data_IF_855649921140
#
_entry.id   IF_855649921140
#
_cell.length_a   1.000
_cell.length_b   1.000
_cell.length_c   1.000
_cell.angle_alpha   90.00
_cell.angle_beta   90.00
_cell.angle_gamma   90.00
#
_symmetry.space_group_name_H-M   'P 1'
#
loop_
_entity.id
_entity.type
_entity.pdbx_description
1 polymer ?
#
# COMPACT_ATOMS: atom_id res chain seq x y z
N UNK A 1 16.02 -6.64 -12.13
CA UNK A 1 15.27 -5.63 -11.64
C UNK A 1 15.04 -5.97 -9.92
N UNK A 2 15.71 -4.97 -9.08
CA UNK A 2 15.58 -5.24 -7.82
C UNK A 2 14.82 -4.08 -7.14
N UNK A 3 13.90 -4.08 -6.32
CA UNK A 3 13.19 -3.28 -5.18
C UNK A 3 14.14 -2.87 -3.77
N UNK A 4 14.43 -1.84 -3.95
CA UNK A 4 15.66 -1.57 -2.63
C UNK A 4 14.51 -0.56 -1.82
N UNK A 5 14.08 -1.68 -0.82
CA UNK A 5 13.18 -0.86 0.23
C UNK A 5 13.89 -0.31 0.95
N UNK A 6 13.06 1.75 1.18
CA UNK A 6 13.74 2.55 2.22
C UNK A 6 12.13 2.76 3.33
N UNK A 7 12.06 2.31 4.23
CA UNK A 7 11.51 2.42 5.56
C UNK A 7 11.52 3.78 6.04
N UNK A 8 10.70 4.71 5.98
CA UNK A 8 10.62 6.10 6.58
C UNK A 8 9.67 5.97 7.70
N UNK A 9 9.61 6.35 8.93
CA UNK A 9 8.67 6.46 10.07
C UNK A 9 8.02 7.17 9.14
N UNK A 10 6.56 6.61 9.95
CA UNK A 10 4.82 7.13 9.79
C UNK A 10 4.10 8.72 9.73
N UNK A 11 5.82 9.26 9.32
CA UNK A 11 5.17 11.01 9.16
C UNK A 11 4.72 11.00 8.21
N UNK A 12 4.07 12.09 7.82
CA UNK A 12 3.14 12.90 7.07
C UNK A 12 1.84 12.59 6.97
N UNK A 13 1.16 11.74 7.66
CA UNK A 13 0.01 10.89 7.58
C UNK A 13 -0.50 11.91 8.77
N UNK A 14 -1.57 12.97 8.23
CA UNK A 14 -2.44 13.80 9.57
C UNK A 14 -3.59 12.94 10.15
N UNK A 15 -4.11 11.78 9.74
CA UNK A 15 -5.11 10.97 10.32
C UNK A 15 -4.19 9.68 11.19
N UNK A 16 -5.38 9.28 11.97
CA UNK A 16 -5.05 8.03 12.88
C UNK A 16 -5.90 6.89 11.97
N UNK A 17 -5.86 6.28 10.85
CA UNK A 17 -6.79 5.38 10.53
C UNK A 17 -6.61 4.47 11.68
N UNK A 18 -7.97 4.31 11.56
CA UNK A 18 -8.29 3.07 12.93
C UNK A 18 -7.39 1.51 12.77
N UNK A 19 -7.11 1.16 11.70
CA UNK A 19 -5.97 0.20 11.56
C UNK A 19 -4.72 0.19 11.72
N UNK A 20 -4.20 1.30 11.94
CA UNK A 20 -3.15 1.58 12.09
C UNK A 20 -2.03 2.48 12.82
N UNK A 21 -1.36 1.61 13.33
CA UNK A 21 -0.09 1.35 14.78
C UNK A 21 0.92 2.24 14.03
N UNK A 22 0.35 3.64 14.38
CA UNK A 22 1.89 4.73 13.64
C UNK A 22 2.73 4.83 14.81
N UNK A 23 2.35 4.52 16.15
CA UNK A 23 3.63 4.35 17.31
C UNK A 23 3.88 3.79 17.25
N UNK A 24 3.60 2.29 17.71
CA UNK A 24 4.52 1.10 17.98
C UNK A 24 5.69 0.82 16.62
N UNK A 25 5.20 1.05 15.35
CA UNK A 25 6.13 0.02 14.26
C UNK A 25 7.24 1.21 14.07
N UNK A 26 6.78 2.79 14.61
CA UNK A 26 8.21 3.76 14.00
C UNK A 26 8.82 4.27 15.04
N UNK A 27 9.02 4.14 16.18
CA UNK A 27 9.36 4.67 17.19
C UNK A 27 9.81 6.25 16.64
N UNK A 28 9.68 7.08 17.59
CA UNK A 28 9.55 8.70 17.62
C UNK A 28 11.08 9.05 16.91
N UNK A 29 11.39 8.93 15.84
CA UNK A 29 12.35 9.21 14.83
C UNK A 29 11.88 9.53 13.66
N UNK A 30 12.42 10.54 13.71
CA UNK A 30 12.21 11.55 12.24
C UNK A 30 13.32 10.82 11.18
N UNK A 31 12.79 10.51 9.91
CA UNK A 31 13.57 10.09 9.30
C UNK A 31 14.60 11.31 8.24
N UNK A 32 16.26 11.02 8.81
CA UNK A 32 17.19 11.62 8.08
C UNK A 32 17.50 11.47 6.89
N UNK A 33 18.20 11.92 6.05
CA UNK A 33 18.86 11.01 4.85
C UNK A 33 20.26 10.22 5.21
N UNK A 34 20.39 10.20 6.35
CA UNK A 34 21.29 9.06 7.02
C UNK A 34 20.70 7.89 7.49
N UNK A 35 20.06 7.94 7.76
CA UNK A 35 18.75 6.79 7.91
C UNK A 35 18.41 6.41 6.56
N UNK A 36 18.11 6.75 5.59
CA UNK A 36 17.73 6.65 4.13
C UNK A 36 19.15 6.22 3.85
N UNK A 37 20.44 6.96 3.80
CA UNK A 37 21.69 6.01 3.22
C UNK A 37 22.06 5.04 3.95
N UNK A 38 21.86 4.49 5.03
CA UNK A 38 22.23 3.40 5.96
C UNK A 38 20.95 2.20 5.30
N UNK A 39 20.06 2.77 4.80
CA UNK A 39 19.01 1.32 4.69
C UNK A 39 19.19 0.67 3.08
N UNK A 40 19.84 1.81 2.26
CA UNK A 40 20.50 1.50 0.99
C UNK A 40 21.31 1.11 0.96
N UNK A 41 22.73 0.97 1.52
CA UNK A 41 24.01 0.58 2.09
C UNK A 41 23.95 -1.12 2.01
N UNK A 42 22.66 -1.22 3.10
CA UNK A 42 22.37 -2.84 3.97
C UNK A 42 22.14 -3.51 2.32
N UNK A 43 21.37 -2.75 1.22
CA UNK A 43 20.55 -3.83 0.53
C UNK A 43 21.95 -3.92 -0.99
N UNK A 44 22.25 -2.41 -1.13
CA UNK A 44 23.01 -2.32 -2.11
C UNK A 44 24.49 -3.36 -2.52
N UNK A 45 25.00 -3.94 -1.27
CA UNK A 45 25.80 -5.30 -0.89
C UNK A 45 25.62 -6.30 -2.09
N UNK A 46 24.32 -6.51 -1.74
CA UNK A 46 23.38 -7.56 -2.69
C UNK A 46 22.88 -7.79 -3.69
N UNK A 47 23.00 -6.48 -4.55
CA UNK A 47 22.57 -6.13 -5.74
C UNK A 47 23.51 -6.01 -6.92
N UNK A 48 23.16 -6.41 -8.26
CA UNK A 48 24.17 -5.36 -9.25
C UNK A 48 24.01 -3.98 -9.48
N UNK A 49 24.41 -3.61 -9.72
CA UNK A 49 23.98 -1.83 -10.13
C UNK A 49 23.43 -1.97 -11.36
N UNK A 50 22.54 -1.77 -11.98
CA UNK A 50 21.84 -0.95 -13.14
C UNK A 50 20.32 -0.50 -13.30
N UNK A 51 20.09 -0.16 -14.20
CA UNK A 51 18.77 0.94 -14.54
C UNK A 51 17.47 0.20 -13.94
N UNK A 52 17.26 -1.19 -13.91
CA UNK A 52 16.21 -1.73 -14.17
C UNK A 52 16.30 -1.93 -12.22
N UNK A 53 16.98 -1.49 -11.44
CA UNK A 53 16.42 -1.27 -10.12
C UNK A 53 15.65 -0.25 -9.39
N UNK A 54 15.46 -0.59 -8.19
CA UNK A 54 14.31 1.02 -7.86
C UNK A 54 14.75 1.39 -6.45
N UNK A 55 14.70 2.60 -5.75
CA UNK A 55 14.68 2.74 -4.75
C UNK A 55 13.16 2.72 -4.11
N UNK A 56 12.58 2.48 -3.10
CA UNK A 56 11.01 2.31 -2.94
C UNK A 56 11.04 2.83 -1.09
N UNK A 57 10.13 4.04 -1.17
CA UNK A 57 9.84 4.60 -0.20
C UNK A 57 8.70 3.98 0.53
N UNK A 58 8.49 3.65 1.79
CA UNK A 58 7.26 2.86 2.32
C UNK A 58 7.29 3.63 3.86
N UNK A 59 5.92 3.12 4.50
CA UNK A 59 5.88 3.38 6.18
C UNK A 59 5.08 4.56 5.74
N UNK A 60 5.07 5.37 5.32
CA UNK A 60 3.95 6.21 5.58
C UNK A 60 3.00 6.93 4.36
N UNK A 61 2.79 8.34 4.59
CA UNK A 61 2.67 9.06 3.85
C UNK A 61 3.63 10.35 2.99
N UNK A 62 4.69 9.74 1.59
CA UNK A 62 5.77 10.41 1.52
C UNK A 62 5.36 11.99 1.11
N UNK A 63 4.55 11.76 0.46
CA UNK A 63 3.88 13.36 -0.09
C UNK A 63 3.41 14.47 1.09
N UNK A 64 2.92 13.92 1.92
CA UNK A 64 2.23 14.25 3.48
C UNK A 64 3.32 15.30 4.30
N UNK A 65 4.73 14.81 3.96
CA UNK A 65 6.09 15.32 4.42
C UNK A 65 6.51 16.82 3.88
N UNK A 66 7.03 17.86 4.85
CA UNK A 66 7.38 19.06 4.23
C UNK A 66 8.34 18.56 3.13
N UNK A 67 7.89 19.92 2.21
CA UNK A 67 8.79 19.40 0.82
C UNK A 67 10.61 19.51 0.84
N UNK A 68 11.04 20.37 1.92
CA UNK A 68 12.76 20.59 2.17
C UNK A 68 12.78 18.74 3.27
N UNK A 69 12.03 18.07 3.26
CA UNK A 69 12.44 17.45 4.35
C UNK A 69 12.50 16.30 3.06
N UNK A 70 11.06 16.23 2.10
CA UNK A 70 11.11 15.05 0.81
C UNK A 70 12.46 15.23 0.44
N UNK A 71 12.75 16.68 -0.25
CA UNK A 71 14.29 16.56 -0.60
C UNK A 71 15.27 16.66 -0.12
N UNK A 72 15.37 16.38 1.55
CA UNK A 72 16.48 15.45 2.39
C UNK A 72 16.81 14.02 2.26
N UNK A 73 15.34 13.80 2.01
CA UNK A 73 14.68 12.36 1.82
C UNK A 73 15.94 11.49 0.47
N UNK A 74 15.42 12.59 -0.31
CA UNK A 74 15.92 12.07 -1.69
C UNK A 74 17.52 12.18 -2.09
N UNK A 75 18.31 12.59 -1.29
CA UNK A 75 19.62 13.35 -1.49
C UNK A 75 20.43 11.98 -1.76
N UNK A 76 20.46 10.76 -0.82
CA UNK A 76 21.07 9.44 -1.01
C UNK A 76 20.43 8.72 -2.02
N UNK A 77 18.72 8.74 -2.31
CA UNK A 77 18.97 7.88 -4.14
C UNK A 77 19.44 8.78 -5.07
N UNK A 78 19.10 10.19 -5.40
CA UNK A 78 19.66 11.33 -6.32
C UNK A 78 21.17 10.77 -6.55
N UNK A 79 22.24 10.41 -5.58
CA UNK A 79 23.19 10.34 -5.74
C UNK A 79 23.06 8.91 -6.94
N UNK A 80 22.32 7.76 -6.17
CA UNK A 80 22.39 6.49 -7.07
C UNK A 80 21.80 6.29 -8.37
N UNK A 81 20.92 7.34 -8.68
CA UNK A 81 20.36 7.41 -9.94
C UNK A 81 21.36 8.10 -10.93
N UNK A 82 22.08 9.18 -10.35
CA UNK A 82 23.43 9.94 -10.92
C UNK A 82 24.61 8.77 -11.48
N UNK A 83 24.83 8.05 -10.28
CA UNK A 83 25.97 6.89 -10.75
C UNK A 83 25.18 5.59 -11.45
N UNK A 84 23.74 5.98 -11.63
CA UNK A 84 23.35 4.42 -12.46
C UNK A 84 23.54 3.04 -11.72
N UNK A 85 22.88 3.64 -10.43
CA UNK A 85 23.08 2.12 -9.63
C UNK A 85 21.71 1.73 -9.92
N UNK A 86 20.71 2.62 -9.56
CA UNK A 86 19.13 2.58 -10.00
C UNK A 86 18.81 3.23 -10.95
N UNK A 87 17.21 2.93 -11.89
CA UNK A 87 16.99 3.52 -12.51
C UNK A 87 15.62 4.52 -12.12
N UNK A 88 15.06 4.33 -11.32
CA UNK A 88 13.94 5.10 -10.60
C UNK A 88 13.69 4.91 -9.49
N UNK A 89 13.06 5.78 -9.13
CA UNK A 89 12.38 5.34 -7.84
C UNK A 89 10.68 5.29 -7.28
N UNK A 90 10.51 4.75 -6.66
CA UNK A 90 9.05 4.22 -6.29
C UNK A 90 8.69 4.91 -5.00
N UNK A 91 7.26 5.05 -4.46
CA UNK A 91 6.96 5.69 -3.48
C UNK A 91 5.36 5.50 -3.06
N UNK A 92 4.83 5.23 -1.67
CA UNK A 92 3.98 4.84 -1.02
C UNK A 92 3.13 6.23 -0.56
N UNK A 93 1.82 6.82 -1.03
CA UNK A 93 1.12 7.86 -0.14
C UNK A 93 -0.29 7.80 -0.04
N UNK A 94 -0.54 9.03 0.32
CA UNK A 94 -2.32 8.84 0.57
C UNK A 94 -2.56 9.69 -1.08
N UNK A 95 -4.04 9.60 -1.24
CA UNK A 95 -4.63 10.32 -2.56
C UNK A 95 -5.01 11.89 -2.31
N UNK A 96 -4.86 12.07 -1.06
CA UNK A 96 -5.29 13.60 -0.96
C UNK A 96 -3.91 14.53 -0.72
N UNK A 97 -2.86 13.94 -0.87
CA UNK A 97 -1.70 14.96 -0.60
C UNK A 97 -1.24 14.40 -2.07
N UNK A 98 -1.45 14.23 -2.92
CA UNK A 98 -1.25 14.88 -4.68
C UNK A 98 -1.79 15.86 -5.10
N UNK A 99 -1.02 16.41 -5.28
CA UNK A 99 -1.22 17.98 -6.32
C UNK A 99 0.06 18.09 -6.90
N UNK A 100 0.04 19.22 -8.36
CA UNK A 100 1.00 19.77 -9.19
C UNK A 100 2.47 19.78 -8.86
N UNK A 101 2.13 20.84 -7.31
CA UNK A 101 3.53 21.05 -7.54
C UNK A 101 4.72 19.92 -6.38
N UNK A 102 3.73 19.57 -5.44
CA UNK A 102 4.14 17.83 -5.53
C UNK A 102 4.91 16.68 -6.30
N UNK A 103 4.20 16.56 -7.44
CA UNK A 103 4.26 15.59 -8.70
C UNK A 103 5.49 16.77 -9.09
N UNK A 104 5.83 17.49 -9.18
CA UNK A 104 6.65 18.20 -9.82
C UNK A 104 8.21 18.11 -8.84
N UNK A 105 7.88 18.14 -7.84
CA UNK A 105 9.04 17.79 -6.91
C UNK A 105 9.58 16.08 -7.16
N UNK A 106 8.34 15.39 -7.10
CA UNK A 106 8.55 13.92 -7.39
C UNK A 106 9.07 13.65 -8.85
N UNK A 107 8.98 14.26 -10.11
CA UNK A 107 9.47 14.02 -11.24
C UNK A 107 11.30 14.68 -11.70
N UNK A 108 11.24 15.47 -10.33
CA UNK A 108 13.07 16.39 -10.39
C UNK A 108 13.71 14.94 -9.64
N UNK A 109 13.05 13.82 -8.89
CA UNK A 109 13.69 13.59 -7.96
C UNK A 109 14.10 11.78 -8.95
N UNK A 110 13.77 11.69 -10.07
CA UNK A 110 13.13 10.43 -10.61
C UNK A 110 12.66 9.48 -9.89
N UNK A 111 11.50 9.96 -9.37
CA UNK A 111 10.11 9.04 -9.44
C UNK A 111 9.15 8.43 -10.63
N UNK A 112 9.02 7.58 -10.77
CA UNK A 112 8.45 7.27 -11.81
C UNK A 112 6.57 6.41 -11.54
N UNK A 113 6.99 5.83 -10.30
CA UNK A 113 6.03 4.62 -9.67
C UNK A 113 5.55 5.74 -8.49
N UNK A 114 3.97 6.21 -8.34
CA UNK A 114 3.31 5.98 -6.98
C UNK A 114 2.33 5.21 -6.66
N UNK A 115 2.68 4.44 -5.51
CA UNK A 115 1.47 3.97 -5.16
C UNK A 115 0.41 4.27 -3.80
N UNK A 116 -0.96 4.82 -4.01
CA UNK A 116 -2.13 4.89 -3.69
C UNK A 116 -2.21 3.89 -2.75
N UNK A 117 -2.57 5.05 -1.27
CA UNK A 117 -2.99 3.79 -0.51
C UNK A 117 -4.82 4.17 -0.56
N UNK A 118 -5.58 3.33 -0.91
CA UNK A 118 -6.56 3.63 -1.74
C UNK A 118 -7.77 3.24 -0.23
N UNK A 119 -7.49 1.82 -0.35
CA UNK A 119 -7.70 0.57 0.43
C UNK A 119 -9.53 0.52 0.08
N UNK A 120 -10.17 1.68 0.04
CA UNK A 120 -11.68 1.59 -0.33
C UNK A 120 -12.00 2.84 -1.49
N UNK A 121 -12.77 2.37 -2.37
CA UNK A 121 -13.97 3.95 -2.86
C UNK A 121 -15.25 3.87 -2.38
N UNK A 122 -15.67 3.24 -1.21
CA UNK A 122 -17.11 3.51 -0.55
C UNK A 122 -16.67 4.34 0.93
N UNK A 123 -17.44 5.46 0.44
CA UNK A 123 -16.89 6.64 1.96
C UNK A 123 -17.23 6.19 2.70
N UNK A 124 -18.89 5.49 3.18
CA UNK A 124 -18.72 5.11 4.29
C UNK A 124 -17.61 3.99 4.78
N UNK A 125 -17.22 3.45 3.84
CA UNK A 125 -15.70 2.31 4.55
C UNK A 125 -14.89 3.41 4.95
N UNK A 126 -14.48 4.50 4.41
CA UNK A 126 -13.15 5.63 4.30
C UNK A 126 -13.57 6.02 5.77
N UNK A 127 -14.91 6.36 6.02
CA UNK A 127 -15.60 7.36 7.28
C UNK A 127 -15.07 6.29 8.55
N UNK A 128 -15.84 5.44 8.79
CA UNK A 128 -15.77 4.28 9.63
C UNK A 128 -13.86 3.65 9.86
N UNK A 129 -13.47 3.79 8.88
CA UNK A 129 -11.89 3.31 8.60
C UNK A 129 -10.94 5.15 9.48
N UNK A 130 -11.38 6.03 9.32
CA UNK A 130 -10.95 7.19 10.14
C UNK A 130 -9.53 7.77 8.54
N UNK A 131 -10.28 7.34 7.61
CA UNK A 131 -9.10 7.93 6.31
C UNK A 131 -8.99 8.96 6.34
N UNK A 132 -10.14 10.06 6.45
CA UNK A 132 -9.59 11.44 6.40
C UNK A 132 -9.66 11.52 4.56
N UNK A 133 -10.11 10.95 3.96
CA UNK A 133 -9.65 10.99 2.40
C UNK A 133 -11.42 10.46 1.84
N UNK A 134 -11.91 10.72 0.90
CA UNK A 134 -12.97 10.23 0.43
C UNK A 134 -12.92 9.45 -1.39
N UNK A 135 -13.90 9.24 -1.99
CA UNK A 135 -13.06 8.55 -3.24
C UNK A 135 -12.90 9.42 -4.03
N UNK A 136 -13.83 10.48 -4.30
CA UNK A 136 -13.53 12.11 -4.94
C UNK A 136 -11.94 12.37 -5.02
N UNK A 137 -11.31 12.04 -3.83
CA UNK A 137 -10.15 12.48 -4.04
C UNK A 137 -8.63 11.37 -4.71
N UNK A 138 -9.09 10.31 -4.62
CA UNK A 138 -8.64 9.25 -5.15
C UNK A 138 -8.50 9.22 -6.73
N UNK A 139 -10.04 10.23 -7.42
CA UNK A 139 -9.60 9.77 -8.82
C UNK A 139 -9.22 11.29 -9.27
N UNK A 140 -9.23 12.38 -8.21
CA UNK A 140 -8.56 13.62 -8.35
C UNK A 140 -7.06 13.32 -8.91
N UNK A 141 -6.51 12.59 -7.21
CA UNK A 141 -5.13 11.97 -7.69
C UNK A 141 -4.97 11.29 -8.84
N UNK A 142 -5.48 10.34 -8.71
CA UNK A 142 -5.23 9.27 -10.31
C UNK A 142 -5.43 10.27 -12.05
N UNK A 143 -6.27 11.07 -11.85
CA UNK A 143 -6.37 11.72 -13.17
C UNK A 143 -5.41 12.50 -13.00
N UNK A 144 -4.68 12.93 -12.10
CA UNK A 144 -3.08 14.50 -12.19
C UNK A 144 -1.88 13.44 -12.39
N UNK A 145 -1.96 11.79 -11.78
CA UNK A 145 -0.64 11.04 -11.46
C UNK A 145 -0.58 10.71 -13.02
N UNK A 146 -1.72 10.38 -14.04
CA UNK A 146 -2.06 10.23 -15.25
C UNK A 146 -1.39 11.25 -16.24
N UNK A 147 -1.66 12.72 -15.99
CA UNK A 147 -1.49 13.83 -16.84
C UNK A 147 0.02 14.17 -17.01
N UNK A 148 0.54 13.40 -14.99
CA UNK A 148 2.19 13.60 -15.10
C UNK A 148 2.83 12.73 -15.48
N UNK A 149 2.29 11.05 -16.33
CA UNK A 149 3.04 10.20 -16.82
C UNK A 149 3.33 9.08 -15.93
N UNK A 150 3.06 9.05 -14.31
CA UNK A 150 3.32 7.96 -13.79
C UNK A 150 2.75 6.98 -13.30
N UNK A 151 3.57 5.90 -13.64
CA UNK A 151 2.88 4.52 -13.11
C UNK A 151 2.11 4.65 -11.69
N UNK A 152 1.14 3.66 -11.44
CA UNK A 152 -0.11 3.97 -10.81
C UNK A 152 0.16 2.84 -10.16
N UNK A 153 -0.02 1.98 -8.80
CA UNK A 153 -0.33 1.64 -8.04
C UNK A 153 -1.26 1.90 -7.02
N UNK A 154 -2.76 0.83 -6.81
CA UNK A 154 -3.30 0.75 -5.83
C UNK A 154 -3.32 0.05 -4.72
N UNK A 155 -3.25 0.08 -3.65
CA UNK A 155 -3.37 -0.62 -2.58
C UNK A 155 -4.79 -0.84 -2.15
N UNK A 156 -5.65 -1.89 -2.18
CA UNK A 156 -7.15 -2.18 -1.31
C UNK A 156 -6.67 -3.17 -0.30
N UNK A 157 -7.89 -2.75 0.46
CA UNK A 157 -8.26 -3.68 1.75
C UNK A 157 -9.73 -4.07 1.46
N UNK A 158 -10.09 -5.60 2.28
CA UNK A 158 -10.76 -6.45 2.19
C UNK A 158 -10.97 -6.59 3.80
N UNK A 159 -12.40 -6.58 4.24
CA UNK A 159 -12.99 -6.56 5.67
C UNK A 159 -13.00 -5.21 6.84
N UNK A 160 -12.92 -4.04 5.68
CA UNK A 160 -12.42 -3.00 6.82
C UNK A 160 -13.87 -2.76 7.31
N UNK A 161 -13.59 -1.89 8.67
CA UNK A 161 -15.44 -1.55 9.04
C UNK A 161 -16.28 -1.24 8.46
N UNK A 162 -17.50 -1.34 8.41
CA UNK A 162 -18.79 -1.30 7.34
C UNK A 162 -18.63 -1.84 6.15
N UNK A 163 -17.83 -2.51 5.68
CA UNK A 163 -17.46 -3.18 4.66
C UNK A 163 -17.93 -4.66 4.02
N UNK A 164 -19.24 -4.21 3.14
CA UNK A 164 -20.18 -5.52 2.75
C UNK A 164 -18.77 -5.77 1.77
N UNK A 165 -19.21 -7.42 1.50
CA UNK A 165 -18.57 -7.76 -0.10
C UNK A 165 -19.14 -7.27 -1.40
N UNK A 166 -20.32 -6.58 -1.02
CA UNK A 166 -20.87 -5.75 -2.42
C UNK A 166 -20.15 -4.27 -2.60
N UNK A 167 -19.74 -3.70 -1.44
CA UNK A 167 -18.92 -2.47 -1.20
C UNK A 167 -17.52 -2.95 -1.70
N UNK A 168 -17.01 -4.08 -1.60
CA UNK A 168 -15.67 -4.57 -2.19
C UNK A 168 -16.15 -4.88 -3.74
N UNK A 169 -16.97 -5.08 -4.04
CA UNK A 169 -17.23 -5.39 -5.88
C UNK A 169 -17.52 -4.21 -5.92
N UNK A 170 -18.41 -2.60 -5.94
CA UNK A 170 -18.43 -1.71 -5.79
C UNK A 170 -16.82 -1.43 -6.24
N UNK A 171 -15.74 -1.32 -5.38
CA UNK A 171 -14.71 -0.72 -5.25
C UNK A 171 -13.88 -1.52 -6.11
N UNK A 172 -14.35 -2.44 -6.62
CA UNK A 172 -13.09 -3.31 -8.22
C UNK A 172 -13.91 -2.58 -8.91
N UNK A 173 -14.99 -2.38 -9.32
CA UNK A 173 -15.68 -1.96 -10.90
C UNK A 173 -14.95 -0.12 -11.07
N UNK A 174 -14.98 0.58 -9.91
CA UNK A 174 -14.64 1.57 -10.04
C UNK A 174 -12.97 1.92 -10.07
N UNK A 175 -11.95 0.70 -9.33
CA UNK A 175 -11.03 0.48 -9.81
C UNK A 175 -10.59 0.25 -11.11
N UNK A 176 -11.09 -0.73 -12.00
CA UNK A 176 -10.95 -0.79 -13.16
C UNK A 176 -11.05 -0.06 -13.75
N UNK A 177 -12.11 0.67 -14.22
CA UNK A 177 -12.54 2.30 -14.88
C UNK A 177 -11.49 3.35 -13.78
N UNK A 178 -10.43 3.19 -13.42
CA UNK A 178 -9.60 3.72 -12.70
C UNK A 178 -8.23 3.35 -13.87
N UNK A 179 -8.22 2.28 -14.06
CA UNK A 179 -7.00 1.40 -14.70
C UNK A 179 -5.57 1.58 -14.22
N UNK A 180 -5.29 1.27 -12.95
CA UNK A 180 -3.78 1.17 -12.73
C UNK A 180 -3.08 0.70 -13.23
N UNK A 181 -1.65 0.45 -12.94
CA UNK A 181 -0.70 -0.08 -13.40
C UNK A 181 -0.77 -1.82 -13.12
N UNK A 182 -1.08 -1.33 -11.58
CA UNK A 182 -0.79 -2.76 -10.83
C UNK A 182 -1.58 -2.26 -9.78
N UNK A 183 -2.14 -3.16 -8.66
CA UNK A 183 -2.67 -3.23 -7.13
C UNK A 183 -1.77 -4.17 -5.76
N UNK A 184 -2.06 -3.80 -4.83
CA UNK A 184 -1.72 -4.80 -3.75
C UNK A 184 -3.66 -5.27 -2.78
N UNK A 185 -3.64 -6.15 -2.59
CA UNK A 185 -4.64 -6.47 -2.01
C UNK A 185 -4.18 -6.97 -0.34
N UNK A 186 -4.78 -6.54 0.67
CA UNK A 186 -4.50 -6.56 1.81
C UNK A 186 -5.95 -7.12 2.97
N UNK A 187 -6.05 -8.34 3.53
CA UNK A 187 -7.51 -8.65 4.49
C UNK A 187 -6.81 -7.50 5.54
N UNK A 188 -7.76 -7.29 6.28
CA UNK A 188 -7.50 -5.92 7.31
C UNK A 188 -6.87 -7.25 8.91
N UNK A 189 -6.02 -6.96 9.32
CA UNK A 189 -5.89 -7.46 10.66
C UNK A 189 -6.19 -6.67 11.57
N UNK A 190 -6.87 -6.81 13.01
CA UNK A 190 -6.57 -6.27 14.47
C UNK A 190 -5.69 -6.65 15.17
N UNK A 191 -4.97 -5.23 14.86
CA UNK A 191 -3.25 -5.29 15.58
C UNK A 191 -2.99 -4.61 17.02
N UNK A 192 -2.42 -4.98 17.88
CA UNK A 192 -2.13 -4.01 19.13
C UNK A 192 -1.98 -2.80 18.99
N UNK A 193 -2.40 -2.32 20.22
CA UNK A 193 -1.82 -0.80 20.02
C UNK A 193 -2.77 0.03 19.29
N UNK A 194 -3.52 -0.42 17.99
CA UNK A 194 -4.36 0.29 17.18
C UNK A 194 -5.87 0.73 18.27
N UNK A 195 -6.26 1.86 17.45
CA UNK A 195 -8.06 2.12 18.17
C UNK A 195 -8.79 1.36 17.87
N UNK A 196 -8.75 -0.17 16.13
CA UNK A 196 -9.23 -1.12 16.28
C UNK A 196 -9.28 -2.51 17.04
N UNK A 197 -8.22 -2.20 17.53
CA UNK A 197 -7.97 -3.27 18.81
C UNK A 197 -9.05 -3.30 19.72
N UNK A 198 -9.55 -1.65 20.42
CA UNK A 198 -10.12 -1.02 21.42
C UNK A 198 -11.70 -1.32 20.91
N UNK A 199 -11.78 -0.82 19.49
CA UNK A 199 -13.54 -1.25 18.40
C UNK A 199 -13.47 -2.60 19.06
N UNK A 200 -12.75 -3.83 18.29
CA UNK A 200 -12.80 -5.03 18.32
C UNK A 200 -13.27 -5.47 20.35
N UNK A 201 -12.33 -5.36 21.01
CA UNK A 201 -12.68 -5.69 22.29
C UNK A 201 -13.93 -5.37 23.15
N UNK A 202 -14.22 -4.21 22.29
CA UNK A 202 -15.96 -3.55 22.79
C UNK A 202 -16.86 -4.57 22.22
N UNK A 203 -16.60 -5.78 21.26
CA UNK A 203 -17.70 -6.39 20.16
C UNK A 203 -18.23 -5.34 19.41
N UNK A 204 -17.63 -4.32 18.73
CA UNK A 204 -18.18 -3.05 18.16
C UNK A 204 -17.59 -3.42 16.58
N UNK A 205 -16.74 -4.50 16.28
CA UNK A 205 -16.35 -4.81 15.34
C UNK A 205 -15.72 -6.44 15.28
N UNK A 206 -16.21 -7.16 14.13
CA UNK A 206 -16.32 -8.55 13.69
C UNK A 206 -15.22 -8.40 12.67
N UNK A 207 -13.38 -8.71 12.50
CA UNK A 207 -13.08 -9.39 11.57
C UNK A 207 -13.42 -10.42 10.63
N UNK A 208 -13.18 -10.26 9.60
CA UNK A 208 -13.64 -11.21 8.47
C UNK A 208 -13.07 -13.25 9.34
N UNK A 209 -13.29 -13.74 8.85
CA UNK A 209 -12.80 -15.10 9.32
C UNK A 209 -11.40 -15.52 7.84
N UNK A 210 -10.56 -16.00 8.20
CA UNK A 210 -9.83 -16.79 6.61
C UNK A 210 -10.60 -16.95 5.53
N UNK A 211 -11.46 -17.53 5.75
CA UNK A 211 -12.08 -18.40 3.95
C UNK A 211 -12.98 -17.03 3.45
N UNK A 212 -13.58 -16.08 4.17
CA UNK A 212 -14.11 -15.05 3.82
C UNK A 212 -13.30 -13.89 3.14
N UNK A 213 -12.14 -13.63 3.69
CA UNK A 213 -11.05 -12.79 3.55
C UNK A 213 -10.14 -12.99 2.32
N UNK A 214 -10.00 -14.93 2.02
CA UNK A 214 -9.55 -15.01 1.29
C UNK A 214 -10.78 -14.73 -0.09
N UNK A 215 -12.05 -15.51 0.01
CA UNK A 215 -12.51 -15.56 -0.98
C UNK A 215 -13.54 -14.23 -1.25
N UNK A 216 -12.91 -13.12 -0.58
CA UNK A 216 -13.32 -11.54 -1.03
C UNK A 216 -11.95 -11.21 -1.56
N UNK A 217 -10.97 -11.79 -1.31
CA UNK A 217 -9.68 -11.28 -1.96
C UNK A 217 -8.94 -11.87 -3.06
N UNK A 218 -9.70 -13.21 -3.52
CA UNK A 218 -10.12 -14.04 -4.28
C UNK A 218 -10.55 -13.34 -5.86
N UNK A 219 -12.17 -12.44 -5.54
CA UNK A 219 -12.39 -12.10 -6.15
C UNK A 219 -11.94 -11.19 -6.73
N UNK A 220 -11.44 -9.77 -5.88
CA UNK A 220 -10.21 -8.57 -6.17
C UNK A 220 -9.26 -9.30 -7.13
N UNK A 221 -8.95 -10.20 -6.60
CA UNK A 221 -7.66 -10.48 -7.78
C UNK A 221 -8.28 -11.11 -9.39
N UNK A 222 -9.36 -12.15 -9.18
CA UNK A 222 -9.98 -12.30 -10.27
C UNK A 222 -10.22 -11.19 -11.21
N UNK A 223 -10.87 -10.15 -10.63
CA UNK A 223 -11.29 -9.26 -11.51
C UNK A 223 -10.32 -8.31 -12.00
N UNK A 224 -9.16 -7.87 -11.26
CA UNK A 224 -8.04 -6.78 -11.82
C UNK A 224 -7.20 -7.81 -12.62
N UNK A 225 -7.01 -9.39 -12.61
CA UNK A 225 -6.14 -9.99 -13.58
C UNK A 225 -6.61 -10.04 -14.43
N UNK A 226 -8.07 -10.45 -14.78
CA UNK A 226 -8.81 -10.55 -16.38
C UNK A 226 -8.78 -8.93 -16.99
N UNK A 227 -8.61 -7.98 -16.48
CA UNK A 227 -8.96 -6.49 -16.61
C UNK A 227 -7.13 -6.64 -17.05
N UNK A 228 -6.15 -7.12 -17.17
CA UNK A 228 -5.01 -6.94 -17.53
C UNK A 228 -4.02 -5.87 -16.39
N UNK A 229 -4.97 -6.17 -15.26
CA UNK A 229 -3.91 -5.11 -13.84
C UNK A 229 -3.53 -5.98 -13.38
N UNK A 230 -2.10 -6.05 -13.08
CA UNK A 230 -1.34 -6.48 -12.22
C UNK A 230 -1.43 -6.72 -11.04
N UNK A 231 -1.55 -7.59 -10.26
CA UNK A 231 -1.64 -8.03 -8.83
C UNK A 231 -0.06 -8.33 -8.46
N UNK A 232 0.38 -7.34 -7.98
CA UNK A 232 1.79 -7.39 -7.67
C UNK A 232 2.35 -8.33 -5.83
N UNK A 233 0.87 -7.97 -5.27
CA UNK A 233 1.04 -8.48 -3.76
C UNK A 233 -0.48 -8.88 -3.30
N UNK A 234 -0.76 -9.87 -2.67
CA UNK A 234 -1.65 -10.62 -1.65
C UNK A 234 -1.37 -10.91 -0.51
N UNK A 235 -1.83 -10.43 0.98
CA UNK A 235 -1.63 -10.48 1.84
C UNK A 235 -0.37 -9.65 2.75
N UNK A 236 -0.77 -9.40 4.02
CA UNK A 236 0.96 -8.75 4.17
C UNK A 236 1.67 -9.55 4.53
N UNK A 237 3.09 -8.89 4.92
CA UNK A 237 4.26 -9.60 4.93
C UNK A 237 4.53 -10.17 6.32
N UNK A 238 4.49 -11.34 6.36
CA UNK A 238 4.99 -11.88 7.35
C UNK A 238 6.64 -11.88 8.21
N UNK A 239 6.63 -10.46 8.83
CA UNK A 239 8.10 -10.47 9.18
C UNK A 239 8.07 -10.52 10.72
N UNK A 240 9.05 -10.30 11.37
CA UNK A 240 9.42 -10.54 12.53
C UNK A 240 8.53 -9.27 13.41
N UNK A 241 8.38 -8.13 13.37
CA UNK A 241 7.84 -7.32 13.70
C UNK A 241 6.03 -7.55 13.66
N UNK A 242 5.66 -8.14 12.91
CA UNK A 242 4.05 -8.18 12.32
C UNK A 242 3.46 -9.52 13.13
N UNK A 243 4.57 -11.14 12.95
CA UNK A 243 4.41 -11.93 13.75
C UNK A 243 5.22 -12.49 15.25
N UNK A 244 5.21 -11.24 15.54
CA UNK A 244 5.79 -11.15 16.72
C UNK A 244 4.64 -11.19 17.83
N UNK A 245 5.11 -11.99 19.41
CA UNK A 245 3.96 -12.66 19.51
C UNK A 245 3.24 -11.78 20.61
N UNK A 246 1.70 -11.59 20.23
CA UNK A 246 0.74 -11.15 20.56
C UNK A 246 0.40 -9.81 19.98
N UNK A 247 1.18 -9.39 18.89
CA UNK A 247 0.85 -8.38 17.99
C UNK A 247 -0.63 -8.50 16.70
N UNK A 248 -0.54 -9.62 16.28
CA UNK A 248 -2.10 -9.56 16.35
C UNK A 248 -2.77 -9.88 16.87
N UNK A 249 -3.86 -9.19 17.11
CA UNK A 249 -5.21 -9.61 17.98
C UNK A 249 -5.65 -10.46 17.70
N UNK A 250 -6.54 -10.03 16.34
CA UNK A 250 -7.56 -10.79 15.65
C UNK A 250 -7.63 -10.65 13.92
N UNK A 251 -8.17 -11.63 13.47
CA UNK A 251 -8.57 -11.29 11.85
C UNK A 251 -7.73 -12.65 11.08
N UNK A 252 -8.22 -12.63 9.72
CA UNK A 252 -7.83 -13.51 9.13
C UNK A 252 -6.13 -13.46 8.21
N UNK A 253 -5.39 -13.60 9.23
CA UNK A 253 -4.15 -13.67 9.21
C UNK A 253 -3.70 -15.59 9.05
N UNK A 254 -2.87 -14.94 7.47
CA UNK A 254 -1.67 -16.61 7.27
C UNK A 254 -0.78 -16.12 6.91
N UNK A 255 0.30 -16.84 7.00
CA UNK A 255 1.86 -16.35 6.84
C UNK A 255 2.05 -16.35 5.12
N UNK A 256 1.32 -17.34 3.85
CA UNK A 256 1.20 -17.40 3.01
C UNK A 256 -0.27 -16.67 2.30
N UNK A 257 -0.99 -15.56 2.69
CA UNK A 257 -2.07 -15.52 2.51
C UNK A 257 -2.33 -15.35 0.89
N UNK A 258 -1.06 -15.28 0.18
CA UNK A 258 -1.21 -15.08 -1.45
C UNK A 258 -1.46 -16.56 -1.89
N UNK A 259 -1.37 -17.77 -1.39
CA UNK A 259 -1.59 -19.19 -1.97
C UNK A 259 -2.82 -20.19 -1.75
N UNK A 260 -3.72 -19.38 -0.67
CA UNK A 260 -5.03 -20.04 -0.79
C UNK A 260 -5.62 -18.71 -1.71
N UNK A 261 -5.69 -17.72 -2.26
CA UNK A 261 -5.77 -16.87 -2.58
C UNK A 261 -6.15 -16.99 -4.13
N UNK A 262 -4.85 -17.50 -4.38
CA UNK A 262 -4.35 -17.69 -6.00
C UNK A 262 -5.25 -19.04 -6.31
N UNK A 263 -5.07 -20.05 -5.90
CA UNK A 263 -5.62 -21.87 -5.53
C UNK A 263 -7.25 -20.93 -6.01
N UNK A 264 -7.95 -20.46 -5.04
CA UNK A 264 -9.30 -20.43 -5.31
C UNK A 264 -9.76 -19.44 -6.64
N UNK A 265 -8.85 -18.83 -7.07
CA UNK A 265 -8.39 -17.71 -8.49
C UNK A 265 -9.05 -19.07 -9.24
N UNK A 266 -7.54 -20.11 -9.24
CA UNK A 266 -7.67 -21.21 -10.47
C UNK A 266 -9.38 -22.01 -10.22
N UNK A 267 -9.67 -22.30 -9.03
CA UNK A 267 -10.64 -23.48 -9.27
C UNK A 267 -11.84 -22.33 -9.32
N UNK A 268 -12.08 -21.73 -9.59
CA UNK A 268 -13.47 -20.66 -10.34
C UNK A 268 -13.09 -20.19 -11.53
N UNK A 269 -11.80 -20.73 -12.64
CA UNK A 269 -11.88 -20.14 -13.56
C UNK A 269 -11.92 -22.10 -14.69
N UNK A 270 -11.55 -23.09 -13.27
CA UNK A 270 -11.56 -24.70 -14.33
C UNK A 270 -13.12 -24.49 -14.23
N UNK A 271 -14.07 -24.69 -13.11
CA UNK A 271 -15.43 -24.68 -13.10
C UNK A 271 -16.29 -23.93 -14.66
N UNK A 272 -15.81 -22.44 -15.13
CA UNK A 272 -16.25 -21.78 -15.75
C UNK A 272 -16.28 -22.79 -16.94
N UNK A 273 -14.77 -23.34 -17.20
CA UNK A 273 -14.45 -24.25 -19.01
C UNK A 273 -15.20 -25.76 -18.55
N UNK A 274 -15.72 -25.89 -18.05
CA UNK A 274 -16.63 -27.05 -17.80
C UNK A 274 -18.26 -26.71 -17.99
N UNK A 275 -18.64 -25.51 -18.24
CA UNK A 275 -20.04 -25.63 -18.31
C UNK A 275 -19.68 -24.54 -20.13
#
# INVERSE_FOLDING_TARGET
MAIIPVFIPHAGCPHQCVFCNQKTISGQQTASSRDVEQQLERYLQWIKPGPSNEAAFYGGSFTGLPADLQTELFRPVDKLLAEGVIGSVRLSTRPDYIDAARLELLQAHGVKTVELGVQSLDDNVLAAAERGHQATDVYKAVSLLKQYGFEIGLQLMVGMPCQSFDSVKATVEQVLRLGPSFARIYPLLVIKGTPLEHIYERGEFEPLTLEAAVEQSAYVYSKLTLAGIKVIRVGLQADEELCGEGNIVAGPFHPSFGEPVSYTHLRAHETRRHL
#
